data_IF_091995973479
#
_entry.id   IF_091995973479
#
_cell.length_a   1.000
_cell.length_b   1.000
_cell.length_c   1.000
_cell.angle_alpha   90.00
_cell.angle_beta   90.00
_cell.angle_gamma   90.00
#
_symmetry.space_group_name_H-M   'P 1'
#
loop_
_entity.id
_entity.type
_entity.pdbx_description
1 polymer ?
#
# COMPACT_ATOMS: atom_id res chain seq x y z
N UNK A 1 -26.14 -6.86 20.36
CA UNK A 1 -24.75 -7.24 20.11
C UNK A 1 -24.62 -7.98 19.23
N UNK A 2 -23.38 -7.22 17.72
CA UNK A 2 -22.85 -8.14 16.74
C UNK A 2 -21.92 -8.71 17.40
N UNK A 3 -21.97 -10.17 16.87
CA UNK A 3 -20.89 -11.27 17.42
C UNK A 3 -19.74 -10.83 16.74
N UNK A 4 -19.14 -10.92 17.52
CA UNK A 4 -17.01 -10.88 16.78
C UNK A 4 -16.37 -11.62 16.21
N UNK A 5 -16.26 -11.82 14.97
CA UNK A 5 -15.35 -13.12 14.59
C UNK A 5 -13.86 -12.44 13.63
N UNK A 6 -13.04 -13.47 13.66
CA UNK A 6 -12.10 -13.31 13.01
C UNK A 6 -11.47 -14.54 12.04
N UNK A 7 -11.33 -14.02 11.22
CA UNK A 7 -10.54 -15.53 10.02
C UNK A 7 -9.47 -14.94 9.53
N UNK A 8 -8.18 -15.90 9.62
CA UNK A 8 -7.13 -15.65 9.45
C UNK A 8 -6.85 -16.66 8.03
N UNK A 9 -5.97 -15.70 7.15
CA UNK A 9 -5.49 -16.38 5.98
C UNK A 9 -4.07 -16.11 5.43
N UNK A 10 -3.54 -16.31 4.40
CA UNK A 10 -2.26 -16.47 3.67
C UNK A 10 -2.17 -16.29 2.03
N UNK A 11 -1.92 -15.23 1.70
CA UNK A 11 -1.63 -14.73 -0.02
C UNK A 11 -0.69 -15.24 -0.13
N UNK A 12 0.01 -15.88 -1.58
CA UNK A 12 1.89 -15.86 -2.16
C UNK A 12 1.21 -15.31 -3.17
N UNK A 13 2.11 -13.52 -3.74
CA UNK A 13 2.60 -13.55 -5.27
C UNK A 13 3.71 -13.56 -5.70
N UNK A 14 3.76 -14.31 -6.57
CA UNK A 14 4.97 -14.24 -7.51
C UNK A 14 4.63 -13.68 -8.93
N UNK A 15 5.87 -12.76 -9.17
CA UNK A 15 6.34 -12.13 -10.88
C UNK A 15 7.59 -11.75 -11.07
N UNK A 16 7.55 -12.20 -12.19
CA UNK A 16 9.16 -11.14 -13.01
C UNK A 16 8.40 -10.57 -13.58
N UNK A 17 9.83 -9.00 -13.54
CA UNK A 17 9.61 -8.11 -14.40
C UNK A 17 10.93 -8.35 -14.77
N UNK A 18 11.05 -7.48 -16.11
CA UNK A 18 11.92 -7.17 -17.22
C UNK A 18 12.43 -5.51 -16.53
N UNK A 19 13.31 -5.86 -15.22
CA UNK A 19 13.43 -4.58 -14.59
C UNK A 19 14.92 -5.26 -13.46
N UNK A 20 15.69 -4.04 -13.10
CA UNK A 20 16.60 -4.28 -11.99
C UNK A 20 15.85 -4.15 -10.93
N UNK A 21 15.67 -5.03 -9.59
CA UNK A 21 15.52 -5.28 -8.32
C UNK A 21 15.17 -3.47 -7.67
N UNK A 22 16.50 -2.83 -8.58
CA UNK A 22 16.46 -0.92 -7.49
C UNK A 22 15.28 -0.48 -8.45
N UNK A 23 15.04 -0.72 -9.54
CA UNK A 23 14.05 -0.03 -10.21
C UNK A 23 12.44 -0.50 -9.86
N UNK A 24 12.45 -1.80 -9.37
CA UNK A 24 11.21 -2.31 -8.63
C UNK A 24 10.70 -1.22 -6.78
N UNK A 25 12.17 -1.51 -6.81
CA UNK A 25 12.12 -1.08 -5.01
C UNK A 25 11.61 0.27 -5.48
N UNK A 26 11.95 1.13 -5.78
CA UNK A 26 11.79 2.13 -6.34
C UNK A 26 10.28 2.89 -6.60
N UNK A 27 9.74 2.02 -7.26
CA UNK A 27 8.28 1.78 -7.85
C UNK A 27 7.41 1.65 -6.40
N UNK A 28 7.81 1.28 -5.20
CA UNK A 28 7.15 1.27 -3.89
C UNK A 28 7.45 1.92 -2.95
N UNK A 29 8.95 2.70 -2.93
CA UNK A 29 9.36 3.64 -2.19
C UNK A 29 9.79 5.58 -2.40
N UNK A 30 9.07 5.67 -4.03
CA UNK A 30 9.03 7.13 -4.13
C UNK A 30 7.48 7.36 -4.45
N UNK A 31 6.64 8.21 -3.72
CA UNK A 31 5.00 8.22 -3.47
C UNK A 31 5.04 8.62 -5.10
N UNK A 32 5.67 9.61 -5.85
CA UNK A 32 4.83 9.88 -7.21
C UNK A 32 5.16 8.33 -8.31
N UNK A 33 6.25 7.46 -7.90
CA UNK A 33 5.79 6.11 -8.56
C UNK A 33 4.60 5.71 -7.83
N UNK A 34 4.07 5.41 -6.50
CA UNK A 34 3.40 4.88 -5.84
C UNK A 34 1.83 5.33 -6.68
N UNK A 35 1.74 6.58 -6.55
CA UNK A 35 0.68 7.24 -7.03
C UNK A 35 0.05 7.05 -8.49
N UNK A 36 0.96 6.85 -9.42
CA UNK A 36 1.17 6.68 -10.79
C UNK A 36 0.59 4.81 -10.95
N UNK A 37 0.98 4.43 -10.46
CA UNK A 37 0.88 2.57 -10.12
C UNK A 37 -0.67 2.10 -9.66
N UNK A 38 -0.51 2.88 -8.24
CA UNK A 38 -1.01 2.10 -7.32
C UNK A 38 -2.64 2.75 -7.61
N UNK A 39 -3.12 3.98 -8.38
CA UNK A 39 -4.40 3.99 -8.98
C UNK A 39 -5.07 2.90 -9.52
N UNK A 40 -6.31 2.92 -9.07
CA UNK A 40 -7.11 1.73 -9.48
C UNK A 40 -7.91 1.99 -10.86
N UNK A 41 -7.57 2.97 -11.18
CA UNK A 41 -7.85 3.60 -12.74
C UNK A 41 -9.74 3.90 -12.65
N UNK A 42 -9.91 4.42 -13.93
CA UNK A 42 -10.98 5.01 -13.95
C UNK A 42 -11.86 5.26 -13.78
N UNK A 43 -12.83 6.18 -12.83
CA UNK A 43 -13.83 6.00 -11.94
C UNK A 43 -13.71 6.00 -10.50
N UNK A 44 -12.17 5.69 -10.12
CA UNK A 44 -11.46 5.97 -8.61
C UNK A 44 -10.99 7.06 -8.82
N UNK A 45 -10.54 7.69 -7.55
CA UNK A 45 -10.06 8.25 -6.92
C UNK A 45 -9.27 7.39 -5.61
N UNK A 46 -7.72 8.35 -6.05
CA UNK A 46 -6.73 7.82 -5.00
C UNK A 46 -5.97 8.91 -4.52
N UNK A 47 -5.37 9.15 -2.96
CA UNK A 47 -4.56 10.16 -2.65
C UNK A 47 -3.90 9.38 -1.55
N UNK A 48 -1.96 9.78 -1.37
CA UNK A 48 -1.81 9.73 -0.35
C UNK A 48 -0.82 10.94 0.56
N UNK A 49 -2.11 10.70 1.38
CA UNK A 49 -2.03 11.60 2.26
C UNK A 49 -0.64 12.34 3.19
N UNK A 50 0.04 11.15 3.36
CA UNK A 50 1.43 10.81 4.17
C UNK A 50 2.07 9.56 3.96
N UNK A 51 3.94 9.62 3.75
CA UNK A 51 4.47 8.84 3.38
C UNK A 51 5.93 9.09 4.04
N UNK A 52 5.63 8.02 4.75
CA UNK A 52 7.02 8.01 5.68
C UNK A 52 7.69 6.40 5.60
N UNK A 53 8.19 6.33 4.42
CA UNK A 53 9.11 5.39 3.92
C UNK A 53 10.42 5.35 4.59
N UNK A 54 10.12 4.96 5.91
CA UNK A 54 11.31 4.14 6.63
C UNK A 54 11.08 3.19 7.62
N UNK A 55 11.56 2.91 8.56
CA UNK A 55 11.54 1.75 9.40
C UNK A 55 10.95 2.50 10.31
N UNK A 56 9.75 2.35 11.01
CA UNK A 56 8.41 3.04 12.24
C UNK A 56 8.02 3.74 11.58
N UNK A 57 8.13 4.25 10.36
CA UNK A 57 7.14 5.47 9.13
C UNK A 57 5.86 4.51 9.04
N UNK A 58 5.01 5.45 8.80
CA UNK A 58 3.63 5.41 8.22
C UNK A 58 3.14 6.12 7.26
N UNK A 59 2.25 5.13 6.23
CA UNK A 59 2.07 5.39 4.82
C UNK A 59 0.16 5.99 5.04
N UNK A 60 -0.67 6.87 5.01
CA UNK A 60 -1.80 6.82 4.68
C UNK A 60 -2.25 7.29 3.22
N UNK A 61 -2.90 6.85 3.26
CA UNK A 61 -3.82 6.65 1.66
C UNK A 61 -5.16 6.46 1.81
N UNK A 62 -5.64 7.33 0.64
CA UNK A 62 -7.42 7.54 0.61
C UNK A 62 -7.74 7.10 -0.85
N UNK A 63 -8.62 6.17 -0.49
CA UNK A 63 -9.20 5.59 -2.47
C UNK A 63 -10.68 5.31 -2.05
N UNK A 64 -11.41 5.39 -3.44
CA UNK A 64 -13.09 5.28 -3.27
C UNK A 64 -13.33 5.38 -4.77
N UNK A 65 -14.48 4.78 -4.91
CA UNK A 65 -15.26 5.42 -6.44
C UNK A 65 -15.93 7.24 -6.22
N UNK A 66 -15.49 7.39 -7.46
CA UNK A 66 -15.83 8.91 -7.81
C UNK A 66 -17.24 9.15 -7.32
N UNK A 67 -17.21 10.19 -6.02
CA UNK A 67 -18.62 10.11 -5.37
C UNK A 67 -19.13 9.15 -4.08
N UNK A 68 -18.57 7.96 -4.89
CA UNK A 68 -19.11 7.19 -3.18
C UNK A 68 -18.37 7.58 -1.87
N UNK A 69 -18.60 6.34 -1.44
CA UNK A 69 -17.36 5.70 0.05
C UNK A 69 -15.98 6.09 -0.23
N UNK A 70 -15.08 6.79 0.52
CA UNK A 70 -13.92 6.66 1.09
C UNK A 70 -13.32 5.56 1.75
N UNK A 71 -12.38 5.07 1.81
CA UNK A 71 -11.46 4.12 2.48
C UNK A 71 -9.92 4.71 2.90
N UNK A 72 -9.85 4.24 3.71
CA UNK A 72 -8.45 4.42 4.15
C UNK A 72 -7.47 3.56 4.68
N UNK A 73 -6.33 3.34 3.54
CA UNK A 73 -5.15 2.64 4.31
C UNK A 73 -4.31 3.12 5.09
N UNK A 74 -3.75 2.62 6.10
CA UNK A 74 -2.89 2.85 7.08
C UNK A 74 -1.67 1.63 6.78
N UNK A 75 -0.63 2.20 6.29
CA UNK A 75 0.56 0.96 6.21
C UNK A 75 1.63 1.57 7.42
N UNK A 76 1.98 0.69 8.22
CA UNK A 76 3.18 0.70 8.91
C UNK A 76 4.41 -0.24 8.82
N UNK A 77 5.34 0.89 8.28
CA UNK A 77 7.03 -0.12 7.91
C UNK A 77 7.05 -0.61 9.07
N UNK A 78 7.72 -1.84 9.08
CA UNK A 78 8.49 -2.85 9.95
C UNK A 78 9.58 -3.15 9.60
N UNK A 79 10.53 -3.50 8.44
CA UNK A 79 11.77 -3.74 8.09
C UNK A 79 11.15 -3.26 6.64
N UNK A 80 13.08 -2.55 5.82
CA UNK A 80 13.27 -2.23 4.96
C UNK A 80 14.70 -2.29 4.54
N UNK A 81 15.23 -3.05 3.93
CA UNK A 81 16.26 -3.35 2.88
C UNK A 81 16.34 -3.08 1.74
N UNK A 82 17.21 -1.96 1.60
CA UNK A 82 17.32 -1.29 0.34
C UNK A 82 17.51 -2.41 -0.97
N UNK A 83 16.22 -2.58 -2.06
CA UNK A 83 16.41 -2.92 -3.29
C UNK A 83 16.15 -4.67 -2.89
N UNK A 84 15.81 -4.92 -1.95
CA UNK A 84 15.41 -6.36 -1.53
C UNK A 84 14.29 -7.03 -1.08
N UNK A 85 13.70 -6.23 0.35
CA UNK A 85 13.11 -6.16 1.14
C UNK A 85 12.41 -4.47 1.87
N UNK A 86 10.52 -5.01 1.88
CA UNK A 86 9.68 -4.07 2.77
C UNK A 86 8.71 -4.77 3.34
N UNK A 87 8.91 -5.12 4.63
CA UNK A 87 7.73 -5.75 5.25
C UNK A 87 7.03 -4.54 6.26
N UNK A 88 5.70 -4.67 5.77
CA UNK A 88 4.59 -3.56 6.91
C UNK A 88 3.66 -4.61 7.19
N UNK A 89 2.68 -3.74 8.05
CA UNK A 89 1.31 -4.04 8.77
C UNK A 89 0.72 -2.61 8.26
N UNK A 90 -1.13 -3.41 8.03
CA UNK A 90 -1.84 -2.54 7.75
C UNK A 90 -3.15 -2.68 8.09
N UNK A 91 -3.78 -1.67 8.14
CA UNK A 91 -5.60 -1.86 8.31
C UNK A 91 -6.10 -0.45 7.51
N UNK A 92 -7.58 -0.90 7.10
CA UNK A 92 -8.57 -0.59 6.34
C UNK A 92 -9.79 -0.15 6.86
N UNK A 93 -10.12 0.71 7.02
CA UNK A 93 -11.23 1.67 7.99
C UNK A 93 -11.92 2.34 6.65
N UNK A 94 -13.14 2.20 6.76
CA UNK A 94 -13.76 3.43 5.74
C UNK A 94 -14.57 4.72 6.40
#
# INVERSE_FOLDING_TARGET
MSERSVVHSTIVLERSYAASPARVFAAWSDPAALQRWGSPGEGWETSIDCFEFQVGGIALSRFGPKGGESYVNETRYLDIVRDQRIVSAGGMTS
#
